data_IF_148894511850
#
_entry.id   IF_148894511850
#
_cell.length_a   1.000
_cell.length_b   1.000
_cell.length_c   1.000
_cell.angle_alpha   90.00
_cell.angle_beta   90.00
_cell.angle_gamma   90.00
#
_symmetry.space_group_name_H-M   'P 1'
#
loop_
_entity.id
_entity.type
_entity.pdbx_description
1 polymer ?
#
# COMPACT_ATOMS: atom_id res chain seq x y z
N UNK A 1 15.43 -32.46 7.06
CA UNK A 1 14.15 -32.11 7.23
C UNK A 1 14.46 -31.38 5.59
N UNK A 2 13.44 -31.74 5.34
CA UNK A 2 13.28 -31.78 3.54
C UNK A 2 13.31 -30.07 3.68
N UNK A 3 13.77 -29.38 2.97
CA UNK A 3 14.16 -27.91 2.60
C UNK A 3 12.81 -27.35 2.31
N UNK A 4 12.80 -26.68 2.53
CA UNK A 4 11.68 -25.59 2.26
C UNK A 4 11.48 -24.84 1.16
N UNK A 5 12.77 -24.37 0.38
CA UNK A 5 12.82 -24.11 -0.94
C UNK A 5 12.85 -25.11 -1.73
N UNK A 6 12.96 -26.29 -1.36
CA UNK A 6 12.81 -27.46 -2.29
C UNK A 6 11.53 -27.55 -2.70
N UNK A 7 10.13 -27.44 -1.35
CA UNK A 7 9.10 -28.17 -1.49
C UNK A 7 8.48 -27.09 -2.55
N UNK A 8 9.07 -25.50 -2.24
CA UNK A 8 8.01 -24.46 -2.99
C UNK A 8 8.60 -24.74 -4.42
N UNK A 9 9.64 -24.58 -4.72
CA UNK A 9 10.43 -24.86 -5.93
C UNK A 9 9.28 -26.12 -6.55
N UNK A 10 8.82 -27.16 -5.78
CA UNK A 10 7.93 -27.86 -6.57
C UNK A 10 6.61 -27.90 -6.51
N UNK A 11 6.42 -26.26 -6.35
CA UNK A 11 4.99 -26.10 -6.22
C UNK A 11 3.88 -25.84 -4.82
N UNK A 12 4.55 -26.26 -3.74
CA UNK A 12 4.16 -26.15 -2.50
C UNK A 12 3.59 -25.38 -2.04
N UNK A 13 3.31 -24.08 -2.83
CA UNK A 13 3.68 -23.20 -2.02
C UNK A 13 2.47 -22.50 -0.70
N UNK A 14 1.89 -22.86 -0.56
CA UNK A 14 0.55 -22.44 0.60
C UNK A 14 1.34 -23.49 1.68
N UNK A 15 1.57 -24.79 1.50
CA UNK A 15 1.88 -25.80 2.20
C UNK A 15 3.07 -25.39 3.10
N UNK A 16 4.09 -24.96 2.11
CA UNK A 16 5.55 -23.56 2.36
C UNK A 16 5.29 -22.99 3.95
N UNK A 17 4.33 -22.03 2.82
CA UNK A 17 3.92 -20.66 4.01
C UNK A 17 3.95 -20.86 5.56
N UNK A 18 2.82 -22.05 5.34
CA UNK A 18 1.88 -22.31 6.42
C UNK A 18 2.87 -23.13 7.64
N UNK A 19 3.53 -23.30 6.88
CA UNK A 19 4.81 -24.44 7.59
C UNK A 19 6.02 -23.59 8.15
N UNK A 20 6.60 -22.39 7.28
CA UNK A 20 7.21 -21.74 7.85
C UNK A 20 6.94 -20.51 8.94
N UNK A 21 5.44 -20.03 8.65
CA UNK A 21 4.73 -19.33 9.33
C UNK A 21 4.19 -20.20 10.99
N UNK A 22 4.01 -21.42 11.24
CA UNK A 22 4.05 -21.98 12.10
C UNK A 22 5.27 -22.14 13.13
N UNK A 23 6.20 -22.66 12.27
CA UNK A 23 7.52 -22.85 12.47
C UNK A 23 8.23 -21.65 13.24
N UNK A 24 8.08 -20.36 12.43
CA UNK A 24 8.59 -19.41 12.69
C UNK A 24 8.19 -18.93 14.01
N UNK A 25 6.54 -18.57 13.98
CA UNK A 25 5.52 -18.07 14.93
C UNK A 25 5.92 -18.64 16.71
N UNK A 26 6.19 -20.25 16.64
CA UNK A 26 6.69 -20.81 17.75
C UNK A 26 7.91 -20.03 18.36
N UNK A 27 8.39 -18.96 17.93
CA UNK A 27 9.59 -18.46 18.44
C UNK A 27 8.84 -17.06 19.30
N UNK A 28 8.01 -16.48 18.36
CA UNK A 28 7.47 -15.48 19.65
C UNK A 28 7.22 -15.46 20.83
N UNK A 29 6.24 -16.18 20.57
CA UNK A 29 5.29 -16.42 22.19
C UNK A 29 6.13 -17.20 23.34
N UNK A 30 7.38 -17.65 23.12
CA UNK A 30 8.80 -17.50 24.03
C UNK A 30 9.32 -16.76 24.76
N UNK A 31 9.04 -15.60 24.06
CA UNK A 31 9.42 -14.44 24.63
C UNK A 31 9.00 -13.41 25.73
N UNK A 32 7.35 -14.27 25.79
CA UNK A 32 6.65 -13.57 26.99
C UNK A 32 6.58 -13.76 28.68
N UNK A 33 7.58 -14.64 28.70
CA UNK A 33 8.02 -15.39 29.76
C UNK A 33 9.57 -15.40 30.81
N UNK A 34 9.32 -15.00 31.58
CA UNK A 34 11.07 -15.12 32.52
C UNK A 34 12.31 -14.44 32.15
N UNK A 35 12.62 -13.71 33.02
CA UNK A 35 13.66 -13.02 33.02
C UNK A 35 14.85 -14.02 33.91
N UNK A 36 15.65 -14.58 33.39
CA UNK A 36 16.78 -15.28 33.53
C UNK A 36 16.78 -16.45 33.14
N UNK A 37 16.34 -17.16 32.40
CA UNK A 37 16.55 -18.54 31.53
C UNK A 37 17.12 -18.27 30.51
N UNK A 38 18.53 -19.22 30.29
CA UNK A 38 19.29 -19.53 28.99
C UNK A 38 18.90 -20.10 28.45
N UNK A 39 17.77 -19.92 27.45
CA UNK A 39 16.59 -20.60 26.42
C UNK A 39 17.84 -20.32 25.31
N UNK A 40 18.41 -21.94 25.20
CA UNK A 40 18.90 -22.37 23.54
C UNK A 40 18.13 -22.12 22.57
N UNK A 41 18.44 -21.14 21.24
CA UNK A 41 18.03 -20.87 20.53
C UNK A 41 17.92 -22.14 19.66
N UNK A 42 16.61 -22.53 18.84
CA UNK A 42 16.58 -23.72 18.15
C UNK A 42 15.68 -23.26 16.71
N UNK A 43 16.29 -22.45 15.72
CA UNK A 43 15.77 -22.02 14.91
C UNK A 43 15.03 -23.82 13.86
N UNK A 44 13.85 -23.99 13.85
CA UNK A 44 13.35 -25.17 13.37
C UNK A 44 13.68 -24.82 11.65
N UNK A 45 13.65 -23.55 11.68
CA UNK A 45 13.79 -23.13 9.72
C UNK A 45 15.16 -22.85 9.67
N UNK A 46 15.86 -23.47 8.84
CA UNK A 46 17.18 -22.79 8.65
C UNK A 46 16.83 -21.23 7.87
N UNK A 47 17.64 -20.09 8.17
CA UNK A 47 17.42 -18.93 7.77
C UNK A 47 17.76 -19.13 6.26
N UNK A 48 18.65 -19.67 5.92
CA UNK A 48 18.81 -19.53 4.56
C UNK A 48 18.65 -20.28 3.53
N UNK A 49 17.36 -21.39 3.73
CA UNK A 49 16.34 -21.79 3.50
C UNK A 49 15.12 -21.05 3.35
N UNK A 50 15.09 -20.05 3.98
CA UNK A 50 13.86 -18.94 4.37
C UNK A 50 13.78 -17.90 3.36
N UNK A 51 15.21 -17.84 3.28
CA UNK A 51 16.02 -16.23 2.41
C UNK A 51 15.50 -16.84 0.64
N UNK A 52 15.86 -18.26 0.62
CA UNK A 52 15.73 -18.77 -0.74
C UNK A 52 14.06 -19.09 -1.27
N UNK A 53 13.46 -19.39 0.18
CA UNK A 53 11.95 -18.76 -0.42
C UNK A 53 11.13 -17.76 -0.45
N UNK A 54 11.96 -16.79 0.05
CA UNK A 54 11.58 -15.20 0.26
C UNK A 54 12.11 -15.09 -1.22
N UNK A 55 12.95 -15.29 -1.97
CA UNK A 55 13.41 -14.85 -2.70
C UNK A 55 12.97 -15.34 -3.99
N UNK A 56 12.55 -16.50 -4.07
CA UNK A 56 11.67 -16.97 -5.10
C UNK A 56 10.67 -16.78 -5.19
N UNK A 57 9.97 -16.66 -4.47
CA UNK A 57 8.19 -15.64 -3.51
C UNK A 57 8.12 -14.65 -4.65
N UNK A 58 9.39 -13.62 -4.06
CA UNK A 58 9.18 -12.12 -4.70
C UNK A 58 9.67 -12.01 -5.90
N UNK A 59 10.29 -13.25 -6.78
CA UNK A 59 10.74 -13.09 -8.22
C UNK A 59 9.73 -13.14 -8.59
N UNK A 60 8.73 -14.09 -7.86
CA UNK A 60 7.30 -14.43 -9.30
C UNK A 60 6.58 -13.10 -8.50
N UNK A 61 6.34 -12.48 -7.44
CA UNK A 61 5.83 -11.00 -7.31
C UNK A 61 6.20 -10.11 -8.29
N UNK A 62 7.71 -10.05 -8.81
CA UNK A 62 8.02 -9.04 -9.16
C UNK A 62 7.78 -9.29 -10.72
N UNK A 63 7.60 -10.58 -11.30
CA UNK A 63 7.03 -10.95 -12.70
C UNK A 63 5.61 -10.41 -12.96
N UNK A 64 4.59 -10.82 -11.60
CA UNK A 64 3.44 -11.00 -11.67
C UNK A 64 3.16 -9.09 -11.74
N UNK A 65 3.91 -8.08 -11.00
CA UNK A 65 3.93 -6.83 -10.99
C UNK A 65 3.83 -6.63 -12.20
N UNK A 66 5.01 -6.93 -12.91
CA UNK A 66 4.99 -6.86 -14.40
C UNK A 66 4.09 -6.90 -15.37
N UNK A 67 3.81 -8.21 -15.38
CA UNK A 67 2.38 -8.36 -16.26
C UNK A 67 1.37 -7.47 -16.20
N UNK A 68 1.07 -7.36 -14.75
CA UNK A 68 -0.28 -6.82 -14.67
C UNK A 68 0.15 -5.13 -14.79
N UNK A 69 1.22 -4.67 -14.50
CA UNK A 69 1.24 -3.23 -15.29
C UNK A 69 1.53 -3.12 -16.61
N UNK A 70 1.69 -4.26 -17.21
CA UNK A 70 1.66 -4.51 -18.91
C UNK A 70 -0.20 -4.56 -19.27
N UNK A 71 -0.74 -5.48 -18.37
CA UNK A 71 -2.39 -5.44 -19.00
C UNK A 71 -3.03 -3.75 -18.71
N UNK A 72 -2.64 -3.76 -17.41
CA UNK A 72 -3.59 -3.14 -16.79
C UNK A 72 -3.60 -1.64 -18.34
N UNK A 73 -2.11 -1.14 -18.87
CA UNK A 73 -1.66 -0.16 -19.61
C UNK A 73 -2.88 -0.63 -20.84
N UNK A 74 -2.95 -1.79 -21.21
CA UNK A 74 -3.06 -2.88 -22.10
C UNK A 74 -5.32 -2.33 -22.36
N UNK A 75 -5.45 -2.08 -20.97
CA UNK A 75 -6.69 -1.67 -20.81
C UNK A 75 -7.32 -0.13 -20.59
N UNK A 76 -5.98 0.72 -21.33
CA UNK A 76 -6.02 2.12 -21.01
C UNK A 76 -5.93 2.95 -19.23
N UNK A 77 -5.95 1.97 -18.82
CA UNK A 77 -5.28 2.66 -17.12
C UNK A 77 -3.87 3.18 -17.54
N UNK A 78 -3.92 4.16 -16.76
CA UNK A 78 -2.51 5.11 -16.48
C UNK A 78 -2.40 5.46 -14.96
N UNK A 79 -0.87 4.93 -14.68
CA UNK A 79 -0.13 5.62 -13.46
C UNK A 79 -0.87 6.90 -12.72
N UNK A 80 -0.61 6.72 -11.55
CA UNK A 80 0.21 8.47 -11.00
C UNK A 80 1.17 8.15 -10.99
N UNK A 81 1.45 9.69 -11.17
CA UNK A 81 3.48 9.33 -10.25
C UNK A 81 3.06 10.64 -8.97
N UNK A 82 4.29 10.21 -7.93
CA UNK A 82 4.05 11.36 -6.88
C UNK A 82 4.57 12.52 -6.72
N UNK A 83 5.32 12.73 -8.12
CA UNK A 83 5.58 14.25 -8.61
C UNK A 83 4.22 15.07 -8.35
N UNK A 84 2.83 14.70 -8.35
CA UNK A 84 1.89 15.04 -8.27
C UNK A 84 1.57 15.23 -10.03
N UNK A 85 0.19 15.99 -9.98
CA UNK A 85 -0.67 16.23 -11.75
C UNK A 85 0.74 16.16 -13.02
N UNK A 86 2.01 16.96 -12.55
CA UNK A 86 2.45 17.85 -13.40
C UNK A 86 3.58 17.06 -13.93
N UNK A 87 4.08 16.44 -13.14
CA UNK A 87 5.87 15.65 -12.89
C UNK A 87 5.73 14.60 -14.11
N UNK A 88 7.11 14.08 -14.62
CA UNK A 88 7.64 12.87 -14.97
C UNK A 88 6.75 11.54 -15.02
N UNK A 89 6.51 10.89 -16.02
CA UNK A 89 5.83 9.27 -15.56
C UNK A 89 6.87 8.39 -15.13
N UNK A 90 6.23 8.04 -13.64
CA UNK A 90 7.45 7.46 -12.85
C UNK A 90 6.75 5.94 -13.06
N UNK A 91 8.19 5.12 -13.07
CA UNK A 91 7.85 3.56 -13.41
C UNK A 91 6.74 3.48 -11.89
N UNK A 92 5.77 2.64 -12.26
CA UNK A 92 4.69 1.50 -11.53
C UNK A 92 5.30 1.09 -10.43
N UNK A 93 6.79 0.16 -10.51
CA UNK A 93 7.57 -0.53 -9.88
C UNK A 93 9.27 0.57 -9.78
N UNK A 94 9.21 1.04 -8.71
CA UNK A 94 10.87 1.52 -8.69
C UNK A 94 11.71 0.58 -7.32
N UNK A 95 12.81 0.49 -7.55
CA UNK A 95 14.01 0.15 -6.57
C UNK A 95 13.81 1.19 -5.28
N UNK A 96 13.28 0.11 -4.43
CA UNK A 96 13.12 0.57 -2.40
C UNK A 96 14.70 -0.11 -1.98
N UNK A 97 15.52 0.14 -2.38
CA UNK A 97 16.89 0.04 -1.89
C UNK A 97 17.60 0.51 -0.60
N UNK A 98 17.36 1.71 -0.74
CA UNK A 98 17.84 2.98 -0.23
C UNK A 98 16.44 3.11 1.17
N UNK A 99 15.15 3.19 1.00
CA UNK A 99 14.08 3.31 1.35
C UNK A 99 14.04 1.74 2.43
N UNK A 100 14.25 0.54 2.27
CA UNK A 100 14.43 -0.36 2.80
C UNK A 100 15.81 -0.09 3.65
N UNK A 101 17.31 0.46 3.51
CA UNK A 101 17.84 0.82 4.47
C UNK A 101 17.85 1.88 5.33
N UNK A 102 16.90 2.25 4.83
CA UNK A 102 16.76 3.62 6.08
C UNK A 102 15.52 3.20 7.32
N UNK A 103 14.40 2.82 6.89
CA UNK A 103 13.48 1.79 7.60
C UNK A 103 14.07 1.42 8.69
N UNK A 104 15.79 0.38 8.19
CA UNK A 104 15.99 -0.50 8.43
C UNK A 104 16.47 0.87 10.05
N UNK A 105 17.90 1.13 9.19
CA UNK A 105 18.71 1.54 10.44
C UNK A 105 17.60 2.90 10.94
N UNK A 106 16.41 3.01 11.20
CA UNK A 106 15.30 4.18 12.06
C UNK A 106 15.02 2.97 13.11
N UNK A 107 15.27 1.98 12.96
CA UNK A 107 14.21 0.47 13.87
C UNK A 107 15.15 0.14 14.05
N UNK A 108 16.30 0.01 13.96
CA UNK A 108 17.34 -0.36 14.67
C UNK A 108 18.06 0.53 15.49
N UNK A 109 18.04 1.66 15.53
CA UNK A 109 18.36 2.77 16.29
C UNK A 109 17.53 2.71 17.44
N UNK A 110 16.48 2.61 16.89
CA UNK A 110 15.22 2.34 18.12
C UNK A 110 14.97 1.63 19.06
N UNK A 111 14.83 0.34 18.48
CA UNK A 111 14.85 -1.67 19.27
C UNK A 111 15.75 -2.27 19.01
N UNK A 112 16.98 -2.10 18.37
CA UNK A 112 18.46 -2.68 18.12
C UNK A 112 18.55 -3.49 19.09
N UNK A 113 18.50 -2.65 20.42
CA UNK A 113 19.19 -3.05 22.04
C UNK A 113 18.29 -3.46 22.48
N UNK A 114 17.06 -4.07 21.86
CA UNK A 114 15.84 -4.97 22.61
C UNK A 114 16.43 -6.75 22.36
N UNK A 115 16.58 -7.26 23.63
CA UNK A 115 17.04 -8.63 23.31
C UNK A 115 16.46 -9.36 22.53
N UNK A 116 15.37 -9.18 22.00
CA UNK A 116 14.73 -10.15 21.19
C UNK A 116 15.27 -10.17 19.46
N UNK A 117 16.02 -8.58 19.57
CA UNK A 117 16.71 -8.45 18.47
C UNK A 117 18.06 -8.64 18.17
N UNK A 118 18.38 -9.90 18.80
CA UNK A 118 20.24 -9.91 18.78
C UNK A 118 20.66 -9.71 17.13
N UNK A 119 22.23 -10.15 17.27
CA UNK A 119 22.94 -10.11 16.37
C UNK A 119 22.07 -10.69 14.98
N UNK A 120 21.45 -11.73 15.16
CA UNK A 120 21.07 -12.56 13.69
C UNK A 120 19.28 -12.30 13.30
N UNK A 121 18.60 -11.19 14.30
CA UNK A 121 17.27 -10.21 14.19
C UNK A 121 17.45 -9.10 13.80
N UNK A 122 16.84 -8.89 12.76
CA UNK A 122 15.89 -7.24 12.30
C UNK A 122 15.26 -7.40 13.54
N UNK A 123 14.66 -5.72 13.48
CA UNK A 123 13.63 -5.16 13.86
C UNK A 123 12.76 -5.12 12.72
N UNK A 124 13.15 -4.43 11.76
CA UNK A 124 12.57 -5.01 10.09
C UNK A 124 12.47 -6.29 9.73
N UNK A 125 11.05 -6.64 9.37
CA UNK A 125 11.13 -8.21 8.72
C UNK A 125 11.70 -8.91 7.42
N UNK A 126 11.89 -9.93 7.48
CA UNK A 126 13.13 -10.56 6.54
C UNK A 126 11.86 -10.24 5.09
N UNK A 127 10.85 -10.42 5.23
CA UNK A 127 10.04 -10.49 3.97
C UNK A 127 9.94 -9.20 3.47
N UNK A 128 9.33 -7.86 3.95
CA UNK A 128 9.47 -6.68 4.00
C UNK A 128 10.87 -6.29 3.32
N UNK A 129 12.28 -6.68 3.73
CA UNK A 129 13.37 -6.28 3.16
C UNK A 129 13.76 -6.98 2.17
N UNK A 130 13.33 -8.48 1.96
CA UNK A 130 13.64 -9.24 0.67
C UNK A 130 12.65 -8.45 -0.32
N UNK A 131 11.31 -8.17 -0.18
CA UNK A 131 10.21 -7.52 -1.44
C UNK A 131 11.04 -6.18 -1.98
N UNK A 132 11.54 -5.07 -0.77
CA UNK A 132 12.03 -4.18 -1.32
C UNK A 132 13.30 -3.69 -2.09
N UNK A 133 13.82 -5.13 -1.98
CA UNK A 133 15.22 -5.32 -2.73
C UNK A 133 14.98 -6.35 -4.15
N UNK A 134 13.77 -6.96 -4.54
CA UNK A 134 13.35 -7.85 -5.21
C UNK A 134 12.38 -7.03 -5.99
N UNK A 135 11.47 -6.68 -5.51
CA UNK A 135 9.90 -6.02 -6.10
C UNK A 135 10.48 -4.70 -6.40
N UNK A 136 10.58 -4.10 -4.89
CA UNK A 136 10.93 -2.88 -5.19
C UNK A 136 9.35 -2.02 -4.98
N UNK A 137 9.21 -0.57 -4.74
CA UNK A 137 7.64 0.15 -4.42
C UNK A 137 7.12 -0.46 -5.72
N UNK A 138 5.84 -0.78 -5.65
CA UNK A 138 4.81 -0.91 -5.91
C UNK A 138 3.65 0.15 -6.08
N UNK A 139 3.37 0.67 -7.11
CA UNK A 139 2.47 1.47 -7.15
C UNK A 139 1.51 1.67 -8.04
N UNK A 140 0.51 1.31 -8.20
CA UNK A 140 -0.65 0.55 -9.18
C UNK A 140 -1.80 2.18 -9.08
N UNK A 141 -1.39 3.03 -8.46
CA UNK A 141 -2.58 3.81 -8.53
C UNK A 141 -2.82 4.82 -9.63
N UNK A 142 -4.38 4.74 -10.25
CA UNK A 142 -4.73 5.37 -11.47
C UNK A 142 -4.44 6.96 -11.39
N UNK A 143 -4.28 7.44 -12.21
CA UNK A 143 -4.99 8.82 -12.71
C UNK A 143 -6.17 8.75 -12.66
N UNK A 144 -6.87 9.90 -12.09
CA UNK A 144 -7.98 10.09 -12.26
C UNK A 144 -8.20 10.89 -13.29
N UNK A 145 -8.84 11.08 -14.73
CA UNK A 145 -8.90 11.88 -15.19
C UNK A 145 -10.04 13.18 -14.51
N UNK A 146 -9.59 14.55 -13.93
CA UNK A 146 -10.38 15.24 -13.26
C UNK A 146 -12.18 14.88 -13.46
N UNK A 147 -12.50 14.32 -13.38
CA UNK A 147 -13.92 14.44 -13.43
C UNK A 147 -14.48 15.47 -13.98
N UNK A 148 -14.77 15.92 -15.26
CA UNK A 148 -15.08 17.01 -16.01
C UNK A 148 -16.24 17.83 -14.89
N UNK A 149 -16.22 18.38 -14.36
CA UNK A 149 -16.64 18.76 -13.09
C UNK A 149 -16.98 17.97 -11.99
N UNK A 150 -15.97 18.40 -10.72
CA UNK A 150 -16.42 18.61 -9.52
C UNK A 150 -17.74 19.62 -9.49
N UNK A 151 -18.87 18.97 -9.38
CA UNK A 151 -20.03 19.54 -9.59
C UNK A 151 -19.91 20.32 -8.35
N UNK A 152 -19.25 21.76 -7.91
CA UNK A 152 -19.24 22.09 -6.71
C UNK A 152 -20.64 22.43 -6.56
N UNK A 153 -21.90 22.10 -7.23
CA UNK A 153 -23.23 21.99 -6.62
C UNK A 153 -23.49 20.64 -6.03
N UNK A 154 -22.54 19.84 -6.36
CA UNK A 154 -23.24 18.07 -5.32
C UNK A 154 -22.16 18.00 -4.43
N UNK A 155 -21.15 18.90 -3.91
CA UNK A 155 -20.64 19.13 -2.69
C UNK A 155 -21.37 20.13 -1.47
N UNK A 156 -22.03 21.26 -2.58
CA UNK A 156 -22.87 21.92 -1.35
C UNK A 156 -24.02 21.58 -0.79
N UNK A 157 -24.41 20.46 -1.68
CA UNK A 157 -25.96 19.69 -1.52
C UNK A 157 -25.46 18.08 -0.44
N UNK A 158 -23.79 17.85 0.11
CA UNK A 158 -23.91 16.95 0.40
C UNK A 158 -24.07 17.45 1.86
N UNK A 159 -25.12 16.05 2.56
CA UNK A 159 -25.81 16.25 3.37
C UNK A 159 -25.07 16.15 4.97
N UNK A 160 -23.86 15.64 4.88
CA UNK A 160 -22.77 15.56 5.12
C UNK A 160 -22.05 16.85 5.99
N UNK A 161 -21.90 17.73 5.06
CA UNK A 161 -21.63 19.47 5.15
C UNK A 161 -23.11 20.14 6.17
N UNK A 162 -24.38 19.26 5.89
CA UNK A 162 -25.60 20.63 6.17
C UNK A 162 -25.48 20.05 7.96
N UNK A 163 -24.62 20.89 8.69
CA UNK A 163 -24.47 21.18 10.01
C UNK A 163 -22.58 21.48 10.51
N UNK A 164 -21.87 21.52 9.44
CA UNK A 164 -20.53 21.76 9.62
C UNK A 164 -21.00 23.29 10.23
N UNK A 165 -20.48 23.74 11.25
CA UNK A 165 -20.79 24.95 11.99
C UNK A 165 -19.06 25.89 11.33
N UNK A 166 -19.17 26.30 10.67
CA UNK A 166 -17.85 27.13 10.82
C UNK A 166 -17.33 27.41 12.00
N UNK A 167 -15.79 27.56 12.55
CA UNK A 167 -15.52 27.98 13.68
C UNK A 167 -15.89 29.45 13.87
N UNK A 168 -16.84 29.15 15.07
CA UNK A 168 -17.47 30.73 15.43
C UNK A 168 -16.79 31.56 15.78
N UNK A 169 -16.41 32.70 14.79
CA UNK A 169 -16.22 34.16 14.89
C UNK A 169 -15.39 34.50 12.79
N UNK A 170 -15.87 33.45 11.82
CA UNK A 170 -15.41 33.83 10.78
C UNK A 170 -16.95 33.57 9.74
N UNK A 171 -17.42 34.79 9.21
CA UNK A 171 -18.41 35.24 7.92
C UNK A 171 -17.83 33.81 6.75
N UNK A 172 -18.71 33.79 5.83
CA UNK A 172 -18.43 33.07 4.73
C UNK A 172 -17.83 34.31 3.88
N UNK A 173 -17.28 34.75 3.90
CA UNK A 173 -16.67 36.13 2.93
C UNK A 173 -15.04 35.74 3.85
N UNK A 174 -15.20 36.28 4.80
CA UNK A 174 -14.03 35.75 5.77
C UNK A 174 -13.11 34.68 5.24
N UNK A 175 -14.22 33.66 5.12
CA UNK A 175 -13.42 32.23 4.73
C UNK A 175 -12.85 32.27 3.23
N UNK A 176 -13.49 32.67 2.39
CA UNK A 176 -13.38 32.91 0.93
C UNK A 176 -11.94 34.08 0.59
N UNK A 177 -11.87 34.59 1.35
CA UNK A 177 -10.74 36.15 1.21
C UNK A 177 -9.79 35.51 1.39
N UNK A 178 -9.84 34.20 3.10
CA UNK A 178 -8.36 33.29 3.48
C UNK A 178 -8.27 32.30 2.35
N UNK A 179 -9.03 31.85 1.58
CA UNK A 179 -8.96 30.87 0.57
C UNK A 179 -7.81 31.28 -0.40
N UNK A 180 -8.72 32.35 -0.51
CA UNK A 180 -8.28 32.99 -1.42
C UNK A 180 -6.69 33.64 -1.79
N UNK A 181 -6.66 34.30 -0.39
CA UNK A 181 -5.02 34.62 0.37
C UNK A 181 -4.21 33.78 0.36
N UNK A 182 -4.44 32.64 0.67
CA UNK A 182 -3.72 31.41 0.69
C UNK A 182 -3.48 30.56 -0.66
N UNK A 183 -4.32 30.75 -1.71
CA UNK A 183 -4.35 30.50 -3.16
C UNK A 183 -3.62 31.57 -3.93
N UNK A 184 -3.16 32.51 -3.14
CA UNK A 184 -2.32 33.54 -3.83
C UNK A 184 -0.84 33.41 -3.34
N UNK A 185 -0.72 33.01 -2.15
CA UNK A 185 0.62 33.03 -1.43
C UNK A 185 0.88 31.42 -2.41
N UNK A 186 -0.06 30.53 -2.56
CA UNK A 186 0.68 29.48 -3.38
C UNK A 186 1.57 29.76 -4.40
N UNK A 187 0.54 30.69 -5.27
CA UNK A 187 1.31 30.92 -6.56
C UNK A 187 2.08 31.98 -6.64
N UNK A 188 2.80 32.87 -5.30
CA UNK A 188 3.71 33.91 -5.59
C UNK A 188 5.10 32.98 -4.95
N UNK A 189 4.96 31.72 -4.45
CA UNK A 189 6.44 30.54 -3.91
C UNK A 189 6.14 29.53 -4.82
N UNK A 190 5.08 29.53 -5.89
CA UNK A 190 5.55 28.42 -7.14
C UNK A 190 6.79 28.86 -8.03
N UNK A 191 7.87 28.42 -8.07
CA UNK A 191 8.83 28.58 -9.26
C UNK A 191 8.32 28.79 -10.48
N UNK A 192 8.88 29.86 -11.49
CA UNK A 192 8.25 29.91 -12.49
C UNK A 192 8.47 28.68 -13.31
N UNK A 193 7.42 27.96 -13.67
CA UNK A 193 7.40 27.28 -14.33
C UNK A 193 7.61 27.03 -15.90
N UNK A 194 8.16 26.79 -15.98
CA UNK A 194 9.57 26.65 -17.71
C UNK A 194 8.42 26.43 -19.40
N UNK A 195 8.12 27.54 -20.18
CA UNK A 195 7.30 27.23 -21.20
C UNK A 195 6.93 25.93 -21.67
N UNK A 196 8.18 24.51 -21.33
CA UNK A 196 8.02 23.49 -21.47
C UNK A 196 7.24 22.75 -21.05
N UNK A 197 7.77 22.86 -19.59
CA UNK A 197 6.25 22.58 -18.40
C UNK A 197 5.41 22.84 -18.59
N UNK A 198 5.05 24.35 -18.97
CA UNK A 198 3.49 24.81 -19.50
C UNK A 198 2.94 23.45 -20.19
N UNK A 199 3.46 23.90 -21.19
CA UNK A 199 3.11 22.85 -22.74
C UNK A 199 3.03 20.87 -22.12
N UNK A 200 3.77 20.71 -21.36
CA UNK A 200 3.54 19.25 -20.63
C UNK A 200 2.46 18.85 -20.18
N UNK A 201 1.95 19.96 -19.03
CA UNK A 201 1.05 19.97 -18.58
C UNK A 201 -0.52 20.07 -19.20
N UNK A 202 -0.11 21.38 -20.33
CA UNK A 202 -1.32 21.25 -21.23
C UNK A 202 -1.74 19.96 -22.05
N UNK A 203 -0.49 19.17 -22.03
CA UNK A 203 -0.71 18.09 -23.14
C UNK A 203 -1.48 16.80 -22.47
N UNK A 204 -0.99 16.76 -20.76
CA UNK A 204 -1.52 15.73 -20.17
C UNK A 204 -3.08 16.38 -19.82
N UNK A 205 -3.02 17.30 -19.17
CA UNK A 205 -4.40 17.90 -19.20
C UNK A 205 -5.76 17.77 -20.73
N UNK A 206 -5.27 18.25 -21.74
CA UNK A 206 -5.93 17.29 -22.83
C UNK A 206 -6.11 15.98 -23.58
N UNK A 207 -4.95 15.37 -22.67
CA UNK A 207 -5.14 13.56 -22.55
C UNK A 207 -6.07 12.91 -21.25
N UNK A 208 -6.01 13.56 -20.43
CA UNK A 208 -6.87 13.73 -19.15
C UNK A 208 -8.27 13.83 -19.64
N UNK A 209 -8.58 14.67 -20.63
CA UNK A 209 -10.01 15.30 -20.67
C UNK A 209 -10.33 14.09 -22.20
N UNK A 210 -9.06 13.19 -22.64
CA UNK A 210 -9.91 12.78 -23.41
C UNK A 210 -10.55 11.15 -23.03
N UNK A 211 -12.04 11.04 -23.08
CA UNK A 211 -12.75 9.94 -22.67
C UNK A 211 -11.64 8.53 -22.74
N UNK A 212 -12.09 8.01 -21.06
CA UNK A 212 -11.52 6.59 -21.11
C UNK A 212 -11.76 6.27 -22.30
N UNK A 213 -10.54 4.96 -22.97
CA UNK A 213 -10.99 4.32 -24.48
C UNK A 213 -12.42 2.85 -23.92
N UNK A 214 -12.81 2.67 -22.64
CA UNK A 214 -13.79 1.92 -22.82
C UNK A 214 -14.93 3.13 -21.23
N UNK A 215 -15.05 4.10 -21.88
CA UNK A 215 -15.51 4.92 -20.71
C UNK A 215 -17.27 4.59 -20.58
N UNK A 216 -17.68 4.05 -21.93
CA UNK A 216 -19.20 2.80 -21.97
C UNK A 216 -18.93 1.66 -20.65
N UNK A 217 -18.22 1.09 -20.50
CA UNK A 217 -17.98 0.32 -19.35
C UNK A 217 -17.42 0.38 -18.28
N UNK A 218 -18.79 0.19 -17.06
CA UNK A 218 -18.61 1.08 -15.88
C UNK A 218 -17.36 0.56 -14.56
N UNK A 219 -16.58 -0.48 -15.14
CA UNK A 219 -15.90 -1.24 -14.11
C UNK A 219 -14.70 -0.23 -14.36
N UNK A 220 -14.24 -0.65 -16.24
CA UNK A 220 -13.03 -0.22 -16.45
C UNK A 220 -12.59 1.56 -16.43
N UNK A 221 -13.96 2.17 -16.39
CA UNK A 221 -14.04 3.71 -16.47
C UNK A 221 -13.75 4.04 -14.67
N UNK A 222 -14.22 2.95 -13.91
CA UNK A 222 -13.77 3.42 -12.62
C UNK A 222 -12.49 2.65 -11.99
N UNK A 223 -12.00 2.18 -12.49
CA UNK A 223 -10.83 1.21 -12.05
C UNK A 223 -9.75 1.67 -10.87
N UNK A 224 -9.84 3.44 -11.52
CA UNK A 224 -8.88 4.12 -10.31
C UNK A 224 -9.50 4.35 -9.16
N UNK A 225 -11.07 4.01 -8.95
CA UNK A 225 -12.08 4.23 -7.76
C UNK A 225 -11.46 3.23 -6.80
N UNK A 226 -10.59 1.93 -6.70
CA UNK A 226 -10.57 1.09 -6.65
C UNK A 226 -9.41 0.97 -5.40
N UNK A 227 -9.18 0.18 -4.39
CA UNK A 227 -8.09 0.27 -3.82
C UNK A 227 -7.04 -0.93 -4.81
N UNK A 228 -6.09 -0.65 -5.49
CA UNK A 228 -4.63 -1.06 -5.99
C UNK A 228 -3.77 -1.40 -5.36
N UNK A 229 -3.09 -2.39 -5.60
CA UNK A 229 -2.49 -2.83 -4.40
C UNK A 229 -0.94 -1.66 -4.66
N UNK A 230 -0.93 -1.24 -3.41
CA UNK A 230 -0.01 -0.12 -3.12
C UNK A 230 1.58 -0.55 -2.13
N UNK A 231 2.51 -0.47 -2.18
CA UNK A 231 3.41 -0.79 -1.68
C UNK A 231 4.59 0.52 -1.41
N UNK A 232 4.79 1.46 -1.19
CA UNK A 232 4.89 2.28 -1.41
C UNK A 232 6.18 2.28 -0.11
N UNK A 233 7.40 1.69 -0.11
CA UNK A 233 8.90 2.17 0.80
C UNK A 233 9.13 3.84 0.96
N UNK A 234 9.06 3.92 0.11
CA UNK A 234 9.28 6.00 0.12
C UNK A 234 8.23 6.66 1.49
N UNK A 235 6.95 6.11 1.51
CA UNK A 235 5.92 6.54 2.50
C UNK A 235 5.86 5.72 3.97
N UNK A 236 6.69 4.30 3.40
CA UNK A 236 7.15 3.56 4.92
C UNK A 236 8.37 4.14 5.21
N UNK A 237 9.19 4.76 4.90
CA UNK A 237 10.20 5.49 4.85
C UNK A 237 10.33 6.61 5.80
N UNK A 238 8.90 7.44 5.56
CA UNK A 238 8.88 8.53 5.66
C UNK A 238 7.87 8.57 7.36
N UNK A 239 7.15 7.81 7.00
CA UNK A 239 6.37 7.33 8.19
C UNK A 239 7.32 6.93 9.44
N UNK A 240 8.43 5.88 9.26
CA UNK A 240 9.58 5.39 10.57
C UNK A 240 10.17 6.49 10.49
N UNK A 241 10.70 7.56 9.76
CA UNK A 241 11.95 7.82 9.91
C UNK A 241 10.98 9.32 10.35
N UNK A 242 10.20 9.67 10.44
CA UNK A 242 9.30 11.14 10.60
C UNK A 242 9.97 11.77 12.13
N UNK A 243 10.82 12.62 12.68
CA UNK A 243 10.97 13.36 13.68
C UNK A 243 9.91 12.98 14.31
N UNK A 244 8.53 13.16 14.31
CA UNK A 244 7.41 13.38 14.99
C UNK A 244 7.01 11.80 15.13
N UNK A 245 7.66 10.49 14.67
CA UNK A 245 6.61 9.35 14.39
C UNK A 245 6.71 8.88 16.44
N UNK A 246 5.66 8.89 16.42
CA UNK A 246 5.07 8.83 18.21
C UNK A 246 4.85 7.13 18.43
N UNK A 247 5.92 6.14 19.16
CA UNK A 247 5.69 4.91 19.32
C UNK A 247 4.34 4.67 19.91
N UNK A 248 3.17 3.52 19.45
CA UNK A 248 1.97 3.44 19.51
C UNK A 248 2.25 2.26 20.94
N UNK A 249 0.99 2.24 21.81
CA UNK A 249 0.75 1.13 22.99
C UNK A 249 0.27 0.01 22.38
N UNK A 250 1.02 -0.96 22.26
CA UNK A 250 -0.15 -2.45 21.43
C UNK A 250 -0.87 -2.85 22.48
N UNK A 251 -2.06 -3.21 21.97
CA UNK A 251 -3.13 -3.96 22.93
C UNK A 251 -2.30 -5.18 23.58
N UNK A 252 -1.91 -6.15 23.08
CA UNK A 252 -0.75 -6.68 23.46
C UNK A 252 0.61 -6.78 24.67
N UNK A 253 0.56 -5.45 24.64
CA UNK A 253 1.88 -4.54 25.53
C UNK A 253 2.71 -4.20 24.86
N UNK A 254 3.85 -3.03 25.03
CA UNK A 254 4.85 -2.74 24.53
C UNK A 254 4.26 -1.44 23.53
N UNK A 255 5.57 -1.08 23.21
CA UNK A 255 6.03 -0.08 22.24
C UNK A 255 6.27 -0.29 20.64
N UNK A 256 5.25 -0.13 19.61
CA UNK A 256 5.49 0.30 18.42
C UNK A 256 4.82 1.51 17.42
N UNK A 257 6.22 1.15 16.58
CA UNK A 257 5.56 2.46 15.18
C UNK A 257 4.37 1.85 14.27
N UNK A 258 3.61 2.32 13.41
CA UNK A 258 3.11 1.75 13.03
C UNK A 258 3.43 2.36 11.71
N UNK A 259 3.28 2.08 10.56
CA UNK A 259 3.81 2.16 9.40
C UNK A 259 2.90 1.79 8.32
N UNK A 260 2.52 2.70 7.25
CA UNK A 260 1.52 2.27 6.02
C UNK A 260 2.36 2.25 4.79
N UNK A 261 1.94 1.36 4.21
CA UNK A 261 2.32 0.94 2.76
C UNK A 261 1.39 0.98 1.37
N UNK A 262 0.31 1.46 1.98
CA UNK A 262 -0.63 1.33 0.99
C UNK A 262 -1.68 2.53 1.29
N UNK A 263 -1.39 3.83 0.42
CA UNK A 263 -2.68 4.62 0.11
C UNK A 263 -3.95 4.25 -0.23
N UNK A 264 -5.01 3.91 0.58
CA UNK A 264 -6.54 3.02 0.42
C UNK A 264 -7.23 4.75 -0.58
N UNK A 265 -7.98 4.50 -1.50
CA UNK A 265 -8.36 5.01 -1.83
C UNK A 265 -8.76 6.89 -1.47
N UNK A 266 -9.50 6.44 -0.18
CA UNK A 266 -9.47 7.55 1.13
C UNK A 266 -8.24 8.46 0.59
N UNK A 267 -7.46 8.04 1.24
CA UNK A 267 -6.10 8.64 1.17
C UNK A 267 -5.74 9.21 -0.15
N UNK A 268 -6.05 8.66 -1.02
CA UNK A 268 -5.82 9.59 -2.81
C UNK A 268 -7.01 10.37 -2.84
N UNK A 269 -8.07 10.42 -2.44
CA UNK A 269 -9.00 11.38 -2.37
C UNK A 269 -8.75 12.77 -1.13
N UNK A 270 -7.94 12.59 -0.35
CA UNK A 270 -7.49 13.55 1.07
C UNK A 270 -8.67 13.33 1.84
N UNK A 271 -9.31 12.05 2.00
CA UNK A 271 -10.11 12.20 2.82
C UNK A 271 -9.37 12.29 4.46
N UNK A 272 -9.57 12.66 5.62
CA UNK A 272 -8.95 12.82 6.16
C UNK A 272 -9.62 11.44 7.69
N UNK A 273 -8.82 10.77 7.81
CA UNK A 273 -9.50 9.63 9.07
C UNK A 273 -9.47 8.32 8.31
N UNK A 274 -9.31 7.88 6.89
CA UNK A 274 -9.06 6.48 6.34
C UNK A 274 -8.06 5.48 7.11
N UNK A 275 -8.23 4.48 7.22
CA UNK A 275 -7.45 3.29 7.69
C UNK A 275 -6.94 2.91 6.36
N UNK A 276 -5.46 3.04 7.33
CA UNK A 276 -4.14 3.03 6.42
C UNK A 276 -3.76 1.23 6.70
N UNK A 277 -3.38 0.28 5.52
CA UNK A 277 -2.93 -0.38 5.45
C UNK A 277 -1.45 -0.34 6.22
N UNK A 278 -0.91 -1.09 6.99
CA UNK A 278 -0.22 -0.63 8.04
C UNK A 278 0.35 -2.14 8.57
N UNK A 279 1.70 -1.90 9.08
CA UNK A 279 2.52 -2.93 9.53
C UNK A 279 2.92 -2.08 11.40
N UNK A 280 2.83 -3.01 12.30
CA UNK A 280 3.15 -2.97 13.45
C UNK A 280 4.63 -3.59 13.35
N UNK A 281 5.81 -2.09 14.12
CA UNK A 281 7.05 -2.54 14.01
C UNK A 281 7.15 -2.38 14.90
N UNK A 282 8.31 -2.94 16.03
CA UNK A 282 9.55 -3.55 15.50
C UNK A 282 8.69 -4.88 15.30
N UNK A 283 8.91 -5.93 14.10
CA UNK A 283 8.73 -7.28 14.42
C UNK A 283 9.80 -8.82 14.04
N UNK A 284 9.60 -9.51 14.71
CA UNK A 284 10.24 -10.55 14.86
C UNK A 284 9.90 -11.59 13.61
N UNK A 285 8.55 -11.14 13.30
CA UNK A 285 8.11 -12.35 11.83
C UNK A 285 8.78 -12.33 10.89
N UNK A 286 8.63 -13.64 10.25
CA UNK A 286 9.55 -13.50 8.71
C UNK A 286 8.42 -12.82 7.69
N UNK A 287 7.31 -12.86 7.56
CA UNK A 287 6.38 -12.58 7.00
C UNK A 287 5.32 -11.59 8.50
N UNK A 288 5.79 -10.47 8.11
CA UNK A 288 5.19 -9.25 9.32
C UNK A 288 3.24 -9.68 8.56
N UNK A 289 2.70 -9.18 10.25
CA UNK A 289 1.10 -9.10 10.07
C UNK A 289 0.73 -7.56 9.38
N UNK A 290 -0.04 -7.47 8.59
CA UNK A 290 -0.20 -6.49 7.36
C UNK A 290 -1.81 -6.48 8.08
N UNK A 291 -2.08 -4.77 8.39
CA UNK A 291 -3.54 -4.39 8.87
C UNK A 291 -3.84 -3.92 7.47
N UNK A 292 -4.98 -4.86 7.19
CA UNK A 292 -5.57 -4.05 5.68
C UNK A 292 -7.18 -4.13 5.83
N UNK A 293 -8.00 -2.94 6.20
CA UNK A 293 -9.05 -3.01 6.26
C UNK A 293 -10.41 -3.51 7.33
N UNK A 294 -9.51 -3.42 8.70
CA UNK A 294 -9.63 -3.86 10.02
C UNK A 294 -9.45 -5.42 10.19
N UNK A 295 -8.77 -6.42 8.86
CA UNK A 295 -8.56 -7.57 8.97
C UNK A 295 -6.85 -7.54 9.02
N UNK A 296 -6.24 -8.22 10.09
CA UNK A 296 -5.21 -8.51 10.28
C UNK A 296 -4.42 -10.06 9.27
N UNK A 297 -3.76 -9.96 8.51
CA UNK A 297 -3.15 -11.24 7.93
C UNK A 297 -1.82 -11.05 7.28
N UNK A 298 -0.88 -12.30 7.17
CA UNK A 298 0.07 -12.30 6.97
C UNK A 298 0.55 -11.39 5.47
N UNK A 299 1.54 -10.26 5.20
CA UNK A 299 1.75 -9.67 3.96
C UNK A 299 1.76 -10.64 3.05
N UNK A 300 2.38 -11.64 2.61
CA UNK A 300 2.46 -12.71 1.62
C UNK A 300 1.01 -13.26 0.73
N UNK A 301 0.41 -13.26 1.80
CA UNK A 301 -1.25 -13.99 2.09
C UNK A 301 -1.79 -12.12 1.86
N UNK A 302 -1.42 -11.32 1.81
CA UNK A 302 -2.12 -9.86 1.49
C UNK A 302 -1.95 -10.17 -0.04
N UNK A 303 -0.37 -9.87 -0.59
CA UNK A 303 0.00 -9.79 -2.11
C UNK A 303 -0.79 -11.11 -2.30
N UNK A 304 -0.81 -11.99 -2.48
CA UNK A 304 -1.42 -13.69 -3.24
C UNK A 304 -3.00 -13.27 -3.10
N UNK A 305 -3.79 -12.34 -2.07
CA UNK A 305 -5.08 -12.08 -2.32
C UNK A 305 -5.18 -10.83 -3.23
N UNK A 306 -4.46 -9.65 -3.81
CA UNK A 306 -4.32 -8.77 -4.10
C UNK A 306 -4.03 -9.04 -5.94
N UNK A 307 -3.12 -10.12 -5.75
CA UNK A 307 -2.94 -10.97 -7.42
C UNK A 307 -4.04 -11.50 -7.97
N UNK A 308 -4.66 -12.84 -6.74
CA UNK A 308 -5.32 -13.26 -7.80
C UNK A 308 -6.79 -12.44 -7.88
N UNK A 309 -6.88 -11.36 -7.31
CA UNK A 309 -7.75 -10.11 -7.96
C UNK A 309 -7.31 -8.76 -9.19
N UNK A 310 -6.01 -9.72 -9.71
CA UNK A 310 -5.42 -8.61 -10.42
C UNK A 310 -4.63 -7.49 -10.14
N UNK A 311 -4.61 -7.59 -8.95
CA UNK A 311 -3.87 -6.61 -8.52
C UNK A 311 -4.70 -5.46 -7.29
N UNK A 312 -5.96 -5.87 -7.15
CA UNK A 312 -6.82 -4.92 -6.20
C UNK A 312 -7.71 -5.85 -5.19
N UNK A 313 -6.84 -5.02 -4.01
CA UNK A 313 -7.19 -6.22 -2.42
C UNK A 313 -9.12 -5.90 -2.32
N UNK A 314 -9.83 -5.01 -2.71
CA UNK A 314 -11.00 -4.79 -2.69
C UNK A 314 -12.05 -3.79 -3.64
N UNK A 315 -13.00 -3.65 -3.76
CA UNK A 315 -13.57 -2.29 -4.26
C UNK A 315 -13.67 -1.16 -3.05
N UNK A 316 -13.92 0.13 -3.29
CA UNK A 316 -14.39 1.05 -2.63
C UNK A 316 -15.19 0.71 -1.87
N UNK A 317 -15.81 1.43 -1.04
CA UNK A 317 -16.82 1.32 -0.22
C UNK A 317 -17.84 1.45 -1.34
N UNK A 318 -19.13 1.28 -1.20
CA UNK A 318 -20.09 1.78 -2.23
C UNK A 318 -20.61 3.60 -1.32
N UNK A 319 -19.98 4.39 -1.92
CA UNK A 319 -20.50 5.82 -1.33
C UNK A 319 -21.93 5.47 -1.61
N UNK A 320 -22.55 4.85 -2.54
CA UNK A 320 -24.06 4.80 -2.80
C UNK A 320 -24.38 3.83 -3.32
N UNK A 321 -25.11 3.40 -2.53
CA UNK A 321 -25.71 1.75 -3.09
C UNK A 321 -26.12 1.24 -3.84
N UNK A 322 -26.14 1.89 -5.53
CA UNK A 322 -26.78 2.01 -6.62
C UNK A 322 -25.89 1.05 -7.62
N UNK A 323 -24.87 0.84 -7.26
CA UNK A 323 -24.05 -0.05 -8.13
C UNK A 323 -24.74 -2.09 -8.39
N UNK A 324 -25.08 -2.00 -9.08
CA UNK A 324 -25.54 -3.77 -9.30
C UNK A 324 -24.83 -4.46 -8.78
N UNK A 325 -25.19 -5.66 -7.87
CA UNK A 325 -25.23 -6.66 -7.19
C UNK A 325 -23.80 -6.89 -6.91
N UNK A 326 -23.27 -5.63 -6.74
CA UNK A 326 -21.85 -6.03 -5.60
C UNK A 326 -21.80 -6.88 -4.75
N UNK A 327 -21.01 -7.98 -4.39
CA UNK A 327 -21.26 -9.49 -4.15
C UNK A 327 -19.86 -9.41 -2.70
N UNK A 328 -20.27 -9.60 -1.75
CA UNK A 328 -19.20 -9.31 -0.71
C UNK A 328 -18.71 -10.69 -0.83
N UNK A 329 -17.11 -10.68 -0.79
CA UNK A 329 -16.39 -11.78 -0.84
C UNK A 329 -15.84 -12.29 0.40
N UNK A 330 -15.61 -11.44 1.45
CA UNK A 330 -15.19 -11.37 2.61
C UNK A 330 -15.89 -10.24 3.45
N UNK A 331 -15.72 -9.84 4.48
CA UNK A 331 -16.19 -8.95 5.04
C UNK A 331 -15.51 -7.47 4.84
N UNK A 332 -15.79 -6.87 4.57
CA UNK A 332 -15.15 -5.60 4.08
C UNK A 332 -14.39 -5.77 2.41
N UNK A 333 -15.04 -6.90 1.92
CA UNK A 333 -14.09 -6.66 0.38
C UNK A 333 -15.53 -6.97 -0.52
N UNK A 334 -15.21 -6.46 -1.62
CA UNK A 334 -16.03 -6.48 -2.54
C UNK A 334 -15.38 -6.98 -4.20
N UNK A 335 -16.09 -7.50 -4.71
CA UNK A 335 -15.70 -7.84 -5.97
C UNK A 335 -16.93 -7.73 -7.65
N UNK A 336 -17.18 -7.20 -8.53
CA UNK A 336 -18.12 -7.65 -8.79
C UNK A 336 -17.35 -8.82 -10.06
N UNK A 337 -18.30 -9.98 -10.53
CA UNK A 337 -17.57 -10.90 -11.60
C UNK A 337 -17.40 -10.30 -12.45
N UNK A 338 -16.16 -9.46 -12.90
CA UNK A 338 -16.20 -8.81 -14.32
C UNK A 338 -15.29 -9.36 -14.86
N UNK A 339 -15.28 -9.88 -16.36
CA UNK A 339 -14.18 -10.27 -17.23
C UNK A 339 -13.01 -9.58 -17.30
N UNK A 340 -12.95 -8.44 -16.81
CA UNK A 340 -11.70 -7.61 -16.67
C UNK A 340 -10.77 -7.92 -15.59
N UNK A 341 -11.22 -8.35 -14.60
CA UNK A 341 -10.35 -9.14 -13.09
C UNK A 341 -10.10 -10.45 -13.57
N UNK A 342 -10.64 -11.25 -14.24
CA UNK A 342 -10.18 -12.16 -15.38
C UNK A 342 -8.83 -12.60 -16.38
N UNK A 343 -9.63 -11.27 -16.88
CA UNK A 343 -7.75 -10.83 -17.61
C UNK A 343 -6.68 -10.48 -17.29
N UNK A 344 -6.73 -9.80 -15.58
CA UNK A 344 -5.81 -9.34 -15.30
C UNK A 344 -4.92 -10.59 -14.96
N UNK A 345 -5.34 -11.41 -14.11
CA UNK A 345 -5.08 -12.57 -13.17
C UNK A 345 -4.53 -13.14 -14.19
N UNK A 346 -4.67 -14.30 -15.43
CA UNK A 346 -4.39 -14.22 -16.76
C UNK A 346 -3.22 -15.05 -16.49
N UNK A 347 -2.58 -15.95 -16.41
CA UNK A 347 -1.10 -16.56 -16.31
C UNK A 347 -0.02 -16.32 -15.44
N UNK A 348 -0.33 -15.16 -14.14
CA UNK A 348 0.10 -15.01 -13.09
C UNK A 348 0.58 -16.12 -12.21
N UNK A 349 1.81 -16.12 -11.90
CA UNK A 349 2.84 -17.08 -11.43
C UNK A 349 1.95 -17.44 -9.77
N UNK A 350 1.51 -18.96 -9.86
CA UNK A 350 1.27 -18.84 -8.38
C UNK A 350 2.59 -18.86 -6.88
N UNK A 351 2.44 -17.96 -5.79
CA UNK A 351 3.28 -18.22 -5.22
C UNK A 351 2.79 -17.91 -3.99
#
# INVERSE_FOLDING_TARGET
MTSFAKKYAAGQYTEVWREMDQNWASFSESIAFEQGSHWQRSFTVDREDAEDVLRQTFERVAHNSDLLIQRLRETGYRFECESGRYGPPVSPRQSAVNQVSLCKASLEADFGDLYVFNKDLSPFPLALERFGQIVGTLDLVQRFPPSTAIDLNALTKNPRLEGFELPAGFSSEEWLSIANSLSAAAETYAPEKTEQQVQLEQELDDQDRKPHPHASDPVLSRLGDWDPLTVSFEYLSMTLTDEEAEPQILSAGGLAYVGGIAASFEHKANISGAEDVSFDFPSTSLDPVITAEGIKIPFTTYLRRAFARGGFFGVPRPVNSELGSIREVEQGIFLPDHPVFASLKRDLLPF
#
